data_IF_403160147070
#
_entry.id   IF_403160147070
#
_cell.length_a   1.000
_cell.length_b   1.000
_cell.length_c   1.000
_cell.angle_alpha   90.00
_cell.angle_beta   90.00
_cell.angle_gamma   90.00
#
_symmetry.space_group_name_H-M   'P 1'
#
loop_
_entity.id
_entity.type
_entity.pdbx_description
1 polymer ?
#
# COMPACT_ATOMS: atom_id res chain seq x y z
N UNK A 1 9.55 15.10 -38.07
CA UNK A 1 8.69 16.20 -37.20
C UNK A 1 7.50 15.71 -36.50
N UNK A 2 7.30 14.24 -36.76
CA UNK A 2 5.57 13.44 -36.06
C UNK A 2 6.49 13.15 -34.65
N UNK A 3 7.26 12.93 -34.30
CA UNK A 3 7.68 12.55 -32.75
C UNK A 3 7.62 13.64 -31.88
N UNK A 4 7.86 14.85 -32.57
CA UNK A 4 8.01 15.73 -31.54
C UNK A 4 6.79 16.97 -30.99
N UNK A 5 5.48 16.61 -31.65
CA UNK A 5 4.54 17.15 -31.55
C UNK A 5 3.32 16.17 -30.50
N UNK A 6 3.87 14.68 -30.63
CA UNK A 6 3.25 13.87 -30.13
C UNK A 6 3.68 14.05 -28.52
N UNK A 7 5.23 14.75 -28.20
CA UNK A 7 5.85 14.88 -27.09
C UNK A 7 4.65 15.92 -26.50
N UNK A 8 4.96 17.40 -27.14
CA UNK A 8 4.25 18.67 -26.35
C UNK A 8 2.76 18.41 -25.64
N UNK A 9 2.07 17.51 -25.99
CA UNK A 9 0.76 17.12 -25.79
C UNK A 9 0.72 15.91 -24.50
N UNK A 10 1.80 14.83 -24.94
CA UNK A 10 2.09 14.26 -23.55
C UNK A 10 2.75 14.86 -22.29
N UNK A 11 3.34 16.07 -22.36
CA UNK A 11 3.90 17.17 -21.64
C UNK A 11 3.17 17.66 -21.20
N UNK A 12 2.12 18.02 -21.82
CA UNK A 12 0.69 18.84 -21.45
C UNK A 12 -0.29 18.39 -20.43
N UNK A 13 -0.08 17.31 -20.95
CA UNK A 13 -1.24 16.12 -20.24
C UNK A 13 -0.42 15.74 -18.76
N UNK A 14 0.45 15.48 -18.99
CA UNK A 14 1.29 15.60 -17.94
C UNK A 14 1.17 16.72 -16.86
N UNK A 15 1.86 17.61 -17.21
CA UNK A 15 1.77 18.93 -17.18
C UNK A 15 0.58 19.11 -15.92
N UNK A 16 -0.89 19.06 -16.60
CA UNK A 16 -2.06 19.13 -16.25
C UNK A 16 -2.55 17.63 -14.97
N UNK A 17 -2.11 16.96 -15.43
CA UNK A 17 -2.20 16.05 -14.63
C UNK A 17 -1.50 15.71 -13.58
N UNK A 18 -0.42 16.69 -13.26
CA UNK A 18 0.81 16.32 -12.37
C UNK A 18 1.35 17.58 -11.85
N UNK A 19 0.41 18.82 -11.43
CA UNK A 19 0.18 20.28 -10.42
C UNK A 19 0.23 19.86 -9.34
N UNK A 20 0.52 17.91 -8.62
CA UNK A 20 -0.08 17.98 -7.72
C UNK A 20 0.65 17.51 -6.25
N UNK A 21 1.83 17.52 -6.38
CA UNK A 21 3.21 16.81 -5.78
C UNK A 21 4.69 17.39 -5.14
N UNK A 22 4.93 18.78 -4.78
CA UNK A 22 6.21 19.80 -4.08
C UNK A 22 6.88 18.42 -3.56
N UNK A 23 8.02 18.30 -3.80
CA UNK A 23 9.33 17.68 -2.82
C UNK A 23 10.73 18.70 -3.50
N UNK A 24 11.40 17.79 -2.89
CA UNK A 24 12.69 18.55 -3.41
C UNK A 24 13.17 18.21 -4.98
N UNK A 25 14.08 18.67 -5.77
CA UNK A 25 14.40 18.31 -7.23
C UNK A 25 15.52 17.36 -6.87
N UNK A 26 15.51 16.88 -8.29
CA UNK A 26 16.03 15.75 -8.09
C UNK A 26 17.71 15.75 -8.26
N UNK A 27 18.62 14.94 -7.68
CA UNK A 27 20.02 14.67 -8.80
C UNK A 27 20.42 14.44 -9.80
N UNK A 28 21.67 14.86 -10.21
CA UNK A 28 22.17 14.56 -12.07
C UNK A 28 21.72 13.27 -12.36
N UNK A 29 22.25 12.57 -10.97
CA UNK A 29 22.32 11.10 -11.30
C UNK A 29 21.10 10.07 -11.24
N UNK A 30 19.71 10.60 -10.85
CA UNK A 30 18.58 10.30 -10.71
C UNK A 30 17.39 10.95 -12.05
N UNK A 31 17.84 11.91 -12.95
CA UNK A 31 17.37 12.01 -13.83
C UNK A 31 17.48 11.11 -14.91
N UNK A 32 16.27 10.46 -15.22
CA UNK A 32 16.57 9.59 -16.03
C UNK A 32 16.44 9.81 -17.36
N UNK A 33 15.83 10.91 -17.82
CA UNK A 33 15.44 11.81 -18.68
C UNK A 33 14.82 13.12 -18.57
N UNK A 34 14.71 14.26 -19.49
CA UNK A 34 14.12 15.47 -19.21
C UNK A 34 12.53 15.66 -19.21
N UNK A 35 11.87 14.80 -19.65
CA UNK A 35 10.42 13.98 -19.07
C UNK A 35 10.31 14.21 -17.21
N UNK A 36 11.31 13.47 -17.08
CA UNK A 36 11.72 12.23 -15.02
C UNK A 36 12.03 13.88 -14.76
N UNK A 37 12.96 13.98 -14.89
CA UNK A 37 13.33 16.53 -14.31
C UNK A 37 12.11 17.23 -14.34
N UNK A 38 11.44 17.23 -15.71
CA UNK A 38 10.21 18.12 -15.35
C UNK A 38 8.68 17.36 -14.52
N UNK A 39 8.97 15.98 -14.31
CA UNK A 39 8.13 15.12 -13.16
C UNK A 39 8.92 14.97 -11.45
N UNK A 40 9.61 16.22 -11.47
CA UNK A 40 10.32 16.27 -10.37
C UNK A 40 9.94 17.52 -10.06
N UNK A 41 10.19 18.51 -10.79
CA UNK A 41 10.63 20.24 -10.31
C UNK A 41 9.16 20.76 -9.94
N UNK A 42 8.05 20.11 -10.40
CA UNK A 42 7.16 20.89 -10.78
C UNK A 42 5.68 20.77 -10.13
N UNK A 43 5.65 20.17 -8.69
CA UNK A 43 4.50 19.71 -8.23
C UNK A 43 3.54 20.78 -7.13
N UNK A 44 2.77 19.92 -6.31
CA UNK A 44 2.18 20.92 -4.90
C UNK A 44 2.29 20.24 -3.34
N UNK A 45 2.47 20.63 -2.43
CA UNK A 45 3.03 20.23 -1.10
C UNK A 45 2.59 19.13 -0.70
N UNK A 46 3.52 17.77 -0.70
CA UNK A 46 2.73 16.74 -0.08
C UNK A 46 2.21 16.81 1.29
N UNK A 47 1.11 16.26 1.78
CA UNK A 47 0.86 16.69 2.93
C UNK A 47 1.19 15.77 4.18
N UNK A 48 1.37 14.52 4.16
CA UNK A 48 2.55 13.50 4.44
C UNK A 48 3.78 13.48 3.92
N UNK A 49 4.58 12.66 5.38
CA UNK A 49 5.97 12.63 4.65
C UNK A 49 6.25 11.33 5.10
N UNK A 50 7.39 10.46 4.91
CA UNK A 50 7.32 9.23 4.66
C UNK A 50 8.43 8.31 5.40
N UNK A 51 8.24 7.27 5.88
CA UNK A 51 9.07 6.17 6.55
C UNK A 51 9.14 5.30 5.62
N UNK A 52 10.05 4.01 5.42
CA UNK A 52 9.78 2.78 5.18
C UNK A 52 10.79 1.72 5.93
N UNK A 53 10.23 0.42 6.05
CA UNK A 53 11.25 -0.50 7.08
C UNK A 53 11.00 -2.17 5.98
N UNK A 54 12.15 -1.98 5.45
CA UNK A 54 12.27 -3.21 4.53
C UNK A 54 12.21 -4.62 5.65
N UNK A 55 11.78 -5.35 5.23
CA UNK A 55 12.01 -6.94 7.29
C UNK A 55 12.41 -7.98 5.46
N UNK A 56 13.31 -8.84 5.85
CA UNK A 56 13.76 -10.27 4.85
C UNK A 56 14.51 -10.78 6.22
N UNK A 57 14.23 -12.17 6.40
CA UNK A 57 15.28 -13.05 7.37
C UNK A 57 16.43 -12.79 6.49
N UNK A 58 17.42 -13.03 8.22
CA UNK A 58 19.40 -13.06 7.52
C UNK A 58 19.84 -13.48 6.76
N UNK A 59 19.21 -15.01 6.47
CA UNK A 59 20.12 -16.34 5.26
C UNK A 59 19.24 -16.11 4.18
N UNK A 60 19.01 -14.61 3.94
CA UNK A 60 18.52 -14.16 2.42
C UNK A 60 18.50 -12.76 2.12
N UNK A 61 19.34 -12.05 3.19
CA UNK A 61 19.82 -10.65 2.67
C UNK A 61 21.26 -11.10 2.22
N UNK A 62 21.75 -11.12 1.39
CA UNK A 62 23.37 -11.19 0.25
C UNK A 62 24.22 -10.44 1.27
N UNK A 63 25.66 -11.03 1.70
CA UNK A 63 26.48 -10.39 2.36
C UNK A 63 26.94 -9.55 2.14
N UNK A 64 26.70 -8.67 0.52
CA UNK A 64 27.60 -7.66 0.27
C UNK A 64 26.74 -6.23 0.53
N UNK A 65 25.34 -6.59 0.67
CA UNK A 65 24.01 -5.53 0.99
C UNK A 65 24.61 -5.79 2.38
N UNK A 66 24.51 -6.46 3.44
CA UNK A 66 24.86 -5.98 4.52
C UNK A 66 26.18 -4.92 4.87
N UNK A 67 26.98 -4.85 3.99
CA UNK A 67 28.12 -3.76 3.77
C UNK A 67 27.65 -2.51 3.50
N UNK A 68 26.51 -2.36 2.93
CA UNK A 68 26.54 -1.02 2.25
C UNK A 68 25.46 -0.47 2.98
N UNK A 69 24.06 -1.17 3.65
CA UNK A 69 22.86 -0.86 4.58
C UNK A 69 23.44 -1.28 6.02
N UNK A 70 22.43 -0.76 6.80
CA UNK A 70 22.51 -1.35 8.42
C UNK A 70 21.05 -2.15 8.46
N UNK A 71 21.48 -3.17 9.35
CA UNK A 71 20.15 -4.00 9.43
C UNK A 71 20.23 -4.22 11.10
N UNK A 72 19.12 -4.49 11.73
CA UNK A 72 19.28 -4.25 12.85
C UNK A 72 19.12 -5.82 13.22
N UNK A 73 19.39 -5.87 14.48
CA UNK A 73 18.95 -7.80 14.70
C UNK A 73 17.86 -8.55 14.78
N UNK A 74 16.63 -7.87 14.52
CA UNK A 74 15.46 -8.64 14.01
C UNK A 74 15.44 -8.74 12.42
N UNK A 75 16.40 -8.82 11.49
CA UNK A 75 16.57 -8.83 10.60
C UNK A 75 15.76 -7.49 9.33
N UNK A 76 15.41 -6.64 10.14
CA UNK A 76 14.99 -5.13 9.59
C UNK A 76 16.19 -4.51 9.35
N UNK A 77 15.87 -4.10 7.74
CA UNK A 77 17.00 -3.08 6.87
C UNK A 77 17.04 -1.77 7.16
N UNK A 78 17.98 -1.05 6.40
CA UNK A 78 18.49 0.41 6.85
C UNK A 78 16.89 1.42 6.70
N UNK A 79 16.19 0.95 6.11
CA UNK A 79 14.80 2.25 6.01
C UNK A 79 14.08 2.31 7.44
N UNK A 80 14.26 1.52 8.80
CA UNK A 80 14.01 0.99 9.49
C UNK A 80 13.91 2.62 9.99
N UNK A 81 13.00 3.39 10.21
CA UNK A 81 12.52 4.62 11.18
C UNK A 81 13.49 5.73 11.62
N UNK A 82 14.50 6.20 10.87
CA UNK A 82 15.37 7.12 11.27
C UNK A 82 15.92 8.31 10.74
N UNK A 83 15.36 8.31 9.49
CA UNK A 83 15.50 9.46 8.56
C UNK A 83 14.35 9.77 8.76
N UNK A 84 14.32 11.37 8.99
CA UNK A 84 13.20 12.51 8.98
C UNK A 84 12.22 12.20 7.90
N UNK A 85 10.63 11.80 8.18
CA UNK A 85 10.45 11.46 6.68
C UNK A 85 10.57 12.19 5.84
N UNK A 86 10.96 12.03 4.58
CA UNK A 86 11.35 12.63 3.39
C UNK A 86 10.80 13.38 2.22
N UNK A 87 10.55 14.19 2.34
CA UNK A 87 10.01 14.34 1.49
C UNK A 87 9.88 14.11 -0.33
N UNK A 88 10.20 13.15 -0.80
CA UNK A 88 10.17 11.73 -1.58
C UNK A 88 10.62 10.16 -1.33
N UNK A 89 9.83 9.83 -1.55
CA UNK A 89 10.57 8.35 -0.86
C UNK A 89 10.87 7.55 -2.27
N UNK A 90 10.32 7.94 -3.23
CA UNK A 90 11.06 7.07 -4.78
C UNK A 90 12.24 7.34 -4.99
N UNK A 91 13.22 8.24 -4.07
CA UNK A 91 14.90 8.42 -4.63
C UNK A 91 15.24 7.33 -3.83
N UNK A 92 15.03 7.38 -2.30
CA UNK A 92 15.23 6.11 -1.55
C UNK A 92 15.28 4.31 -2.04
N UNK A 93 13.70 4.27 -2.24
CA UNK A 93 13.38 2.92 -2.92
C UNK A 93 13.84 2.73 -4.09
N UNK A 94 14.51 4.21 -5.53
CA UNK A 94 14.88 3.70 -6.50
C UNK A 94 17.10 3.37 -5.87
N UNK A 95 17.55 3.78 -5.31
CA UNK A 95 18.55 3.48 -4.89
C UNK A 95 19.08 2.50 -4.14
N UNK A 96 18.28 2.34 -3.59
CA UNK A 96 18.29 0.52 -2.72
C UNK A 96 17.91 -0.44 -3.84
N UNK A 97 17.00 -0.42 -4.82
CA UNK A 97 16.42 -1.38 -5.94
C UNK A 97 18.36 -1.28 -6.88
N UNK A 98 18.31 -0.32 -7.51
CA UNK A 98 19.40 -0.24 -7.97
C UNK A 98 20.81 -0.79 -7.28
N UNK A 99 21.02 -0.86 -6.01
CA UNK A 99 22.19 -1.59 -5.16
C UNK A 99 22.21 -2.48 -5.22
N UNK A 100 20.33 -3.25 -4.97
CA UNK A 100 19.80 -4.71 -5.12
C UNK A 100 20.62 -5.06 -6.65
N UNK A 101 20.67 -4.78 -7.63
CA UNK A 101 20.71 -5.08 -8.56
C UNK A 101 21.84 -5.37 -9.12
N UNK A 102 22.84 -3.98 -8.66
CA UNK A 102 23.78 -4.16 -9.10
C UNK A 102 25.20 -4.91 -8.20
N UNK A 103 24.49 -5.35 -6.82
CA UNK A 103 25.04 -6.51 -6.64
C UNK A 103 24.60 -8.06 -6.87
N UNK A 104 23.89 -8.21 -7.82
CA UNK A 104 23.17 -8.88 -8.15
C UNK A 104 22.51 -10.10 -6.87
N UNK A 105 22.05 -8.97 -5.56
CA UNK A 105 21.30 -9.63 -4.84
C UNK A 105 20.05 -9.58 -5.00
N UNK A 106 19.32 -9.98 -6.20
CA UNK A 106 17.94 -9.78 -6.27
C UNK A 106 17.39 -11.25 -5.93
N UNK A 107 16.55 -11.07 -4.50
CA UNK A 107 16.01 -12.47 -3.89
C UNK A 107 14.51 -12.13 -3.81
N UNK A 108 13.91 -13.43 -3.53
CA UNK A 108 12.75 -13.96 -3.87
C UNK A 108 12.31 -13.46 -2.44
N UNK A 109 11.10 -12.46 -2.20
CA UNK A 109 10.56 -12.26 -0.84
C UNK A 109 10.01 -13.59 -0.33
N UNK A 110 10.66 -13.88 1.04
CA UNK A 110 10.97 -14.67 2.05
C UNK A 110 10.11 -14.59 2.96
N UNK A 111 8.80 -14.55 3.09
CA UNK A 111 8.48 -14.60 4.82
C UNK A 111 8.86 -16.03 5.34
N UNK A 112 8.27 -15.78 7.29
CA UNK A 112 9.07 -16.84 7.92
C UNK A 112 9.75 -17.81 7.16
N UNK A 113 10.94 -17.79 8.36
CA UNK A 113 11.33 -18.56 9.24
C UNK A 113 11.11 -18.87 10.95
N UNK A 114 10.21 -19.85 11.20
CA UNK A 114 9.54 -19.59 12.77
C UNK A 114 8.37 -18.84 13.10
N UNK A 115 8.15 -18.67 14.12
CA UNK A 115 7.35 -17.59 14.94
C UNK A 115 7.56 -16.07 15.08
N UNK A 116 9.08 -15.72 14.70
CA UNK A 116 9.50 -14.68 14.95
C UNK A 116 10.23 -13.61 13.88
N UNK A 117 9.93 -13.93 12.56
CA UNK A 117 10.54 -13.41 11.40
C UNK A 117 9.52 -12.88 10.52
N UNK A 118 9.14 -11.46 10.35
CA UNK A 118 8.66 -11.12 9.34
C UNK A 118 9.39 -11.00 7.74
N UNK A 119 8.99 -10.82 7.01
CA UNK A 119 9.20 -10.00 5.51
C UNK A 119 8.12 -8.94 5.04
N UNK A 120 8.80 -8.46 5.04
CA UNK A 120 7.83 -6.70 4.09
C UNK A 120 8.53 -5.74 4.15
N UNK A 121 8.11 -4.73 3.36
CA UNK A 121 7.74 -3.02 3.19
C UNK A 121 7.37 -2.05 4.00
N UNK A 122 6.84 -2.16 5.31
CA UNK A 122 6.51 -1.56 6.36
C UNK A 122 6.47 -0.04 5.89
N UNK A 123 5.37 0.68 5.96
CA UNK A 123 4.97 2.43 5.45
C UNK A 123 4.95 2.66 6.47
N UNK A 124 5.92 4.48 7.13
CA UNK A 124 5.27 5.27 8.43
C UNK A 124 5.12 6.38 7.46
N UNK A 125 3.87 6.90 7.77
CA UNK A 125 3.27 8.09 7.41
C UNK A 125 3.34 8.87 8.27
N UNK A 126 3.83 10.46 8.32
CA UNK A 126 3.23 11.23 9.06
C UNK A 126 2.87 12.61 8.63
N UNK A 127 2.22 13.48 9.27
CA UNK A 127 1.94 14.48 8.69
C UNK A 127 2.82 15.57 9.29
N UNK A 128 2.72 16.24 7.98
CA UNK A 128 3.67 17.50 7.86
C UNK A 128 3.17 18.23 8.21
N UNK A 129 4.20 19.29 9.30
CA UNK A 129 4.22 20.54 9.84
C UNK A 129 3.53 21.54 8.74
N UNK A 130 3.70 21.71 7.76
CA UNK A 130 3.33 23.02 7.23
C UNK A 130 1.63 22.22 6.58
N UNK A 131 0.97 21.43 6.86
CA UNK A 131 0.26 20.54 5.91
C UNK A 131 -1.46 21.48 7.25
N UNK A 132 -1.53 21.41 8.70
CA UNK A 132 -2.53 22.37 9.03
C UNK A 132 -2.65 23.46 8.45
N UNK A 133 -1.43 24.23 8.02
CA UNK A 133 -1.24 25.47 7.82
C UNK A 133 -1.62 25.84 6.56
N UNK A 134 -1.16 24.92 5.53
CA UNK A 134 -1.04 25.26 4.23
C UNK A 134 -2.95 24.90 3.56
N UNK A 135 -3.31 24.17 4.66
CA UNK A 135 -4.97 23.62 4.66
C UNK A 135 -5.57 24.82 5.30
N UNK A 136 -5.68 25.32 6.38
CA UNK A 136 -6.07 26.10 7.40
C UNK A 136 -7.28 25.00 8.35
N UNK A 137 -6.39 24.29 8.64
CA UNK A 137 -6.87 22.93 9.49
C UNK A 137 -6.15 22.46 10.64
N UNK A 138 -7.17 22.05 11.27
CA UNK A 138 -6.49 21.37 12.92
C UNK A 138 -5.25 20.16 12.80
N UNK A 139 -4.26 20.44 13.58
CA UNK A 139 -3.44 19.39 13.50
C UNK A 139 -3.87 17.66 13.84
N UNK A 140 -4.48 17.31 14.76
CA UNK A 140 -4.94 16.50 15.13
C UNK A 140 -6.33 16.16 14.19
N UNK A 141 -6.73 17.04 14.13
CA UNK A 141 -8.43 16.73 12.75
C UNK A 141 -7.48 16.49 11.71
N UNK A 142 -6.03 16.67 10.96
CA UNK A 142 -5.50 16.35 10.07
C UNK A 142 -5.08 14.52 10.53
N UNK A 143 -4.59 14.72 11.43
CA UNK A 143 -4.01 13.28 11.65
C UNK A 143 -4.81 12.64 11.68
N UNK A 144 -6.13 12.26 12.18
CA UNK A 144 -7.60 11.89 12.25
C UNK A 144 -8.00 11.40 10.50
N UNK A 145 -7.88 12.48 9.68
CA UNK A 145 -8.07 12.64 8.36
C UNK A 145 -7.51 11.13 7.45
N UNK A 146 -5.88 11.41 7.81
CA UNK A 146 -4.75 10.22 7.52
C UNK A 146 -5.05 9.35 8.12
N UNK A 147 -5.32 9.10 9.55
CA UNK A 147 -5.46 7.42 9.99
C UNK A 147 -6.50 7.28 9.26
N UNK A 148 -7.98 7.57 9.49
CA UNK A 148 -8.89 6.87 8.91
C UNK A 148 -8.73 6.88 7.30
N UNK A 149 -8.24 7.66 6.77
CA UNK A 149 -7.92 7.54 5.14
C UNK A 149 -6.86 6.35 4.81
N UNK A 150 -5.96 6.34 5.60
CA UNK A 150 -4.84 4.92 5.30
C UNK A 150 -5.40 3.49 6.03
N UNK A 151 -6.49 3.87 6.89
CA UNK A 151 -7.21 2.74 7.46
C UNK A 151 -8.03 2.23 6.63
N UNK A 152 -9.36 3.05 5.99
CA UNK A 152 -10.45 2.78 5.39
C UNK A 152 -9.61 1.90 3.52
N UNK A 153 -8.67 2.75 3.00
CA UNK A 153 -8.14 2.82 1.82
C UNK A 153 -7.34 1.26 1.62
N UNK A 154 -6.24 1.24 2.31
CA UNK A 154 -4.90 0.18 2.75
C UNK A 154 -5.74 -1.43 2.21
N UNK A 155 -7.10 -1.12 2.67
CA UNK A 155 -7.73 -2.37 2.60
C UNK A 155 -8.40 -3.01 1.55
N UNK A 156 -8.73 -1.87 0.49
CA UNK A 156 -9.21 -1.80 -1.02
C UNK A 156 -7.92 -2.34 -1.92
N UNK A 157 -6.83 -2.07 -0.87
CA UNK A 157 -5.61 -2.47 -1.93
C UNK A 157 -4.79 -3.68 -1.77
N UNK A 158 -5.44 -4.23 -0.76
CA UNK A 158 -4.72 -5.71 -0.30
C UNK A 158 -4.07 -7.43 -0.95
N UNK A 159 -4.69 -6.71 -2.50
CA UNK A 159 -3.93 -7.69 -3.22
C UNK A 159 -2.42 -6.96 -3.52
N UNK A 160 -2.49 -5.90 -3.68
CA UNK A 160 -1.26 -5.15 -3.98
C UNK A 160 -0.03 -5.21 -2.94
N UNK A 161 -0.49 -5.84 -2.05
CA UNK A 161 0.32 -6.24 -0.58
C UNK A 161 1.09 -7.60 -0.77
N UNK A 162 0.18 -8.35 -1.20
CA UNK A 162 1.27 -9.87 -1.86
C UNK A 162 1.83 -9.73 -2.99
N UNK A 163 3.54 -10.12 -2.37
CA UNK A 163 4.35 -10.86 -3.20
C UNK A 163 3.76 -12.15 -4.61
N UNK A 164 3.62 -13.09 -3.51
CA UNK A 164 2.86 -14.61 -3.98
C UNK A 164 3.90 -15.42 -4.06
N UNK A 165 3.71 -16.24 -4.31
CA UNK A 165 4.66 -17.75 -4.45
C UNK A 165 4.42 -18.62 -5.60
N UNK A 166 5.30 -18.82 -5.54
CA UNK A 166 5.29 -20.27 -6.73
C UNK A 166 4.42 -21.63 -6.51
N UNK A 167 4.46 -21.80 -5.27
CA UNK A 167 3.23 -23.18 -4.74
C UNK A 167 2.16 -22.96 -3.90
N UNK A 168 2.05 -21.73 -3.67
CA UNK A 168 0.56 -21.26 -2.77
C UNK A 168 0.12 -20.43 -3.47
N UNK A 169 0.42 -19.76 -4.96
CA UNK A 169 -0.04 -18.39 -5.73
C UNK A 169 -0.32 -17.03 -5.28
N UNK A 170 -1.21 -16.55 -4.92
CA UNK A 170 -1.63 -14.92 -4.83
C UNK A 170 -2.33 -14.90 -3.17
N UNK A 171 -1.70 -15.61 -2.35
CA UNK A 171 -2.51 -15.27 -1.18
C UNK A 171 -1.52 -15.06 0.19
N UNK A 172 -1.52 -14.28 1.24
CA UNK A 172 -0.98 -13.89 2.16
C UNK A 172 -0.65 -15.55 2.72
N UNK A 173 0.49 -15.37 3.44
CA UNK A 173 0.92 -16.76 4.16
C UNK A 173 -0.02 -16.67 5.98
N UNK A 174 -0.69 -17.54 6.20
CA UNK A 174 -1.12 -17.87 7.63
C UNK A 174 -1.30 -17.06 8.44
N UNK A 175 0.45 -16.58 9.27
CA UNK A 175 0.49 -16.08 10.61
C UNK A 175 0.90 -14.32 9.61
N UNK A 176 0.27 -13.71 8.47
CA UNK A 176 0.73 -12.28 8.27
C UNK A 176 -1.17 -11.90 8.82
N UNK A 177 -1.64 -12.50 9.35
CA UNK A 177 -3.22 -11.90 9.57
C UNK A 177 -2.93 -11.54 11.29
N UNK A 178 -2.02 -12.28 11.87
CA UNK A 178 -1.76 -12.37 13.43
C UNK A 178 -0.74 -11.00 13.60
N UNK A 179 0.18 -10.42 12.40
CA UNK A 179 1.08 -9.64 12.50
C UNK A 179 0.82 -7.79 12.04
N UNK A 180 0.14 -8.61 11.15
CA UNK A 180 -1.01 -7.33 10.56
C UNK A 180 -2.79 -7.40 10.74
N UNK A 181 -3.29 -7.54 12.01
CA UNK A 181 -4.56 -7.66 12.51
C UNK A 181 -5.40 -6.49 11.40
N UNK A 182 -6.33 -6.64 10.39
CA UNK A 182 -6.75 -5.43 9.88
C UNK A 182 -7.90 -5.14 10.76
N UNK A 183 -7.82 -4.35 11.01
CA UNK A 183 -8.41 -3.45 11.88
C UNK A 183 -9.08 -2.19 11.58
N UNK A 184 -9.96 -1.86 11.03
CA UNK A 184 -10.54 -0.38 10.59
C UNK A 184 -10.99 0.10 11.35
N UNK A 185 -10.32 0.55 12.60
CA UNK A 185 -10.52 1.56 13.05
C UNK A 185 -10.71 2.80 12.91
N UNK A 186 -11.73 3.49 13.80
CA UNK A 186 -11.61 5.30 13.21
C UNK A 186 -11.22 6.02 14.50
N UNK A 187 -10.69 7.31 14.30
CA UNK A 187 -10.28 8.20 15.27
C UNK A 187 -10.69 9.47 15.07
N UNK A 188 -11.70 10.04 16.54
CA UNK A 188 -11.68 11.29 15.92
C UNK A 188 -10.42 12.32 16.40
N UNK A 189 -10.72 13.33 16.23
CA UNK A 189 -9.14 14.33 16.47
C UNK A 189 -9.11 14.47 18.11
N UNK A 190 -9.88 13.95 19.35
CA UNK A 190 -9.63 14.27 20.03
C UNK A 190 -8.76 12.37 20.80
N UNK A 191 -9.31 11.54 20.18
CA UNK A 191 -8.52 10.34 19.98
C UNK A 191 -7.14 10.32 19.58
N UNK A 192 -6.97 10.83 18.22
CA UNK A 192 -6.13 10.92 17.27
C UNK A 192 -5.18 11.85 18.58
N UNK A 193 -5.51 12.81 18.82
CA UNK A 193 -4.46 13.71 19.71
C UNK A 193 -4.05 12.72 21.36
N UNK A 194 -5.18 12.22 21.59
CA UNK A 194 -4.69 11.11 23.45
C UNK A 194 -3.77 10.27 22.87
N UNK A 195 -3.38 9.34 21.92
CA UNK A 195 -2.82 8.64 21.29
C UNK A 195 -1.39 9.04 21.20
N UNK A 196 -1.66 10.17 19.83
CA UNK A 196 -0.02 10.51 19.51
C UNK A 196 0.39 11.52 20.69
N UNK A 197 0.18 11.65 21.83
CA UNK A 197 0.66 12.10 23.21
C UNK A 197 0.93 10.63 23.89
N UNK A 198 0.82 9.60 23.91
CA UNK A 198 1.18 8.39 24.68
C UNK A 198 2.37 7.74 24.15
N UNK A 199 3.33 7.59 25.53
CA UNK A 199 4.85 7.05 25.35
C UNK A 199 4.68 5.49 24.49
N UNK A 200 5.27 5.20 23.80
CA UNK A 200 5.67 3.62 23.12
C UNK A 200 4.52 3.23 23.19
N UNK A 201 3.20 3.97 21.87
CA UNK A 201 2.36 3.12 21.67
C UNK A 201 2.57 2.97 20.42
N UNK A 202 1.74 1.19 19.82
CA UNK A 202 2.11 0.67 18.83
C UNK A 202 1.17 -0.31 19.03
N UNK A 203 0.17 -0.57 18.25
CA UNK A 203 -0.69 -2.26 18.16
C UNK A 203 0.00 -2.99 16.96
N UNK A 204 -0.45 -4.26 17.18
CA UNK A 204 -0.07 -5.18 16.05
C UNK A 204 -1.28 -5.16 14.69
N UNK A 205 -1.61 -3.88 14.35
CA UNK A 205 -2.83 -3.66 13.86
C UNK A 205 -2.45 -3.51 12.30
N UNK A 206 -2.72 -4.02 10.88
CA UNK A 206 -2.53 -3.30 9.85
C UNK A 206 -2.22 -1.83 9.43
N UNK A 207 -3.19 -0.96 10.07
CA UNK A 207 -2.42 0.32 9.87
C UNK A 207 -2.84 0.78 11.89
N UNK A 208 -1.74 1.34 12.13
CA UNK A 208 -1.60 1.49 13.98
C UNK A 208 -0.77 3.07 13.99
N UNK A 209 -1.41 3.60 15.05
CA UNK A 209 -0.63 5.06 15.06
C UNK A 209 0.84 4.13 15.85
N UNK A 210 2.19 4.83 15.79
CA UNK A 210 3.57 4.90 15.91
C UNK A 210 3.80 5.76 16.63
N UNK A 211 4.21 5.66 18.04
CA UNK A 211 4.99 6.50 18.50
C UNK A 211 5.92 6.47 19.62
N UNK A 212 6.69 4.65 19.21
CA UNK A 212 7.70 4.16 19.35
C UNK A 212 8.98 4.78 19.54
N UNK A 213 9.75 5.02 20.86
CA UNK A 213 11.18 5.49 20.24
C UNK A 213 10.75 7.46 20.08
N UNK A 214 9.98 7.84 20.86
CA UNK A 214 9.34 9.29 20.47
C UNK A 214 9.28 9.64 19.30
N UNK A 215 8.66 8.50 18.07
CA UNK A 215 8.44 8.89 16.70
C UNK A 215 6.99 9.64 16.48
N UNK A 216 6.23 10.17 15.95
CA UNK A 216 4.95 9.96 15.80
C UNK A 216 3.90 9.67 14.22
N UNK A 217 3.95 8.70 13.87
CA UNK A 217 3.84 8.15 12.79
C UNK A 217 2.37 7.63 12.97
N UNK A 218 1.63 7.08 11.16
CA UNK A 218 1.49 5.87 11.67
C UNK A 218 1.71 4.95 10.04
N UNK A 219 1.63 3.93 11.05
CA UNK A 219 2.51 2.81 10.56
C UNK A 219 1.17 1.81 9.78
N UNK A 220 1.71 1.79 8.83
CA UNK A 220 1.00 0.45 7.66
C UNK A 220 2.24 -0.70 7.17
N UNK A 221 1.42 -1.81 8.14
CA UNK A 221 2.02 -2.85 8.07
C UNK A 221 1.96 -3.91 6.22
N UNK A 222 2.64 -3.84 6.00
CA UNK A 222 2.82 -4.46 4.42
C UNK A 222 3.84 -5.73 4.61
N UNK A 223 3.41 -6.38 5.00
CA UNK A 223 3.70 -8.05 5.08
C UNK A 223 4.07 -8.73 3.78
N UNK A 224 5.10 -9.50 3.16
CA UNK A 224 5.15 -9.70 1.86
C UNK A 224 4.67 -8.92 1.11
N UNK A 225 4.89 -7.53 1.12
CA UNK A 225 5.08 -6.49 -0.03
C UNK A 225 6.59 -5.81 -0.56
N UNK A 226 6.86 -6.25 -1.76
CA UNK A 226 7.47 -5.97 -2.72
C UNK A 226 8.31 -4.19 -2.68
N UNK A 227 9.53 -3.82 -2.41
CA UNK A 227 9.39 -2.14 -2.30
C UNK A 227 8.90 -1.13 -3.06
N UNK A 228 9.30 -1.94 -4.37
CA UNK A 228 8.86 -1.00 -5.98
C UNK A 228 6.75 -1.18 -5.53
N UNK A 229 6.43 -2.56 -5.04
CA UNK A 229 4.81 -2.31 -4.96
C UNK A 229 4.31 -1.39 -3.79
N UNK A 230 4.72 -1.38 -2.69
CA UNK A 230 4.76 -0.64 -1.13
C UNK A 230 5.10 0.73 -1.95
N UNK A 231 5.66 1.06 -2.98
CA UNK A 231 5.74 2.37 -3.11
C UNK A 231 4.91 2.63 -4.24
N UNK A 232 4.11 2.21 -4.86
CA UNK A 232 3.18 2.28 -5.60
C UNK A 232 2.18 2.99 -4.82
N UNK A 233 1.51 1.86 -3.91
CA UNK A 233 0.50 1.82 -2.75
C UNK A 233 0.84 3.26 -1.92
N UNK A 234 2.26 3.80 -1.41
CA UNK A 234 2.78 4.83 -1.17
C UNK A 234 1.89 6.43 -1.75
N UNK A 235 1.88 6.37 -2.49
CA UNK A 235 1.58 6.71 -4.17
C UNK A 235 0.14 6.82 -3.93
N UNK A 236 -0.24 6.33 -4.20
CA UNK A 236 -2.23 5.97 -3.89
C UNK A 236 -2.50 6.90 -3.09
N UNK A 237 -1.83 5.99 -1.68
CA UNK A 237 -2.59 6.55 -0.20
C UNK A 237 -2.36 7.81 -0.12
N UNK A 238 -1.21 8.42 -0.17
CA UNK A 238 -0.73 9.63 -0.32
C UNK A 238 -1.38 10.92 -0.87
N UNK A 239 -1.54 10.14 -2.32
CA UNK A 239 -2.80 11.15 -3.09
C UNK A 239 -4.56 11.24 -2.52
N UNK A 240 -4.93 10.06 -2.37
CA UNK A 240 -5.96 9.93 -1.44
C UNK A 240 -6.17 10.85 -0.40
N UNK A 241 -5.23 10.46 0.64
CA UNK A 241 -5.17 11.54 1.91
C UNK A 241 -5.11 12.82 1.29
N UNK A 242 -4.12 13.39 0.52
CA UNK A 242 -4.41 15.16 0.13
C UNK A 242 -5.88 15.30 -0.06
N UNK A 243 -6.07 14.52 -0.80
CA UNK A 243 -7.58 15.18 -1.21
C UNK A 243 -8.99 14.83 -0.26
N UNK A 244 -8.51 13.94 0.38
CA UNK A 244 -8.98 13.92 2.09
C UNK A 244 -9.01 15.28 2.80
N UNK A 245 -7.60 15.58 3.16
CA UNK A 245 -7.70 16.59 3.88
C UNK A 245 -7.91 17.89 3.32
N UNK A 246 -7.77 17.98 2.33
CA UNK A 246 -8.12 19.14 1.61
C UNK A 246 -9.96 19.35 1.30
N UNK A 247 -10.86 17.84 1.36
CA UNK A 247 -12.19 17.89 1.66
C UNK A 247 -12.63 18.42 3.35
N UNK A 248 -11.62 18.13 4.59
CA UNK A 248 -11.64 17.63 5.64
C UNK A 248 -12.46 17.06 6.06
N UNK A 249 -12.15 15.20 5.37
CA UNK A 249 -12.93 14.30 5.70
C UNK A 249 -12.30 13.34 4.85
N UNK A 250 -11.81 11.92 6.02
CA UNK A 250 -11.61 10.63 5.11
C UNK A 250 -12.86 10.17 4.67
N UNK A 251 -12.99 8.88 3.69
CA UNK A 251 -13.93 8.46 3.28
C UNK A 251 -14.36 7.27 3.96
N UNK A 252 -15.50 6.76 3.65
CA UNK A 252 -16.16 5.86 4.80
C UNK A 252 -17.32 5.23 3.94
N UNK A 253 -16.71 3.81 4.18
CA UNK A 253 -17.55 2.69 3.30
C UNK A 253 -19.16 2.53 4.13
N UNK A 254 -19.76 2.22 3.50
CA UNK A 254 -21.26 2.48 4.34
C UNK A 254 -21.52 0.80 4.41
N UNK A 255 -21.57 0.06 3.26
CA UNK A 255 -21.58 -1.15 2.72
C UNK A 255 -21.37 -1.86 1.50
N UNK A 256 -20.76 -3.12 1.97
CA UNK A 256 -20.35 -4.22 1.19
C UNK A 256 -21.04 -5.21 1.72
N UNK A 257 -21.52 -5.72 -0.08
CA UNK A 257 -22.57 -7.04 0.26
C UNK A 257 -20.74 -8.43 0.08
N UNK A 258 -21.90 -9.56 0.61
CA UNK A 258 -20.44 -10.49 0.06
C UNK A 258 -21.65 -11.61 -0.25
N UNK A 259 -21.06 -12.17 -1.68
CA UNK A 259 -21.78 -13.10 -2.16
C UNK A 259 -21.37 -14.44 -1.52
N UNK A 260 -22.44 -15.75 -0.80
CA UNK A 260 -22.01 -17.07 -0.69
C UNK A 260 -22.69 -18.07 -1.72
N UNK A 261 -22.11 -19.57 -1.71
CA UNK A 261 -22.55 -20.12 -1.89
C UNK A 261 -23.56 -20.60 -1.36
N UNK A 262 -24.46 -21.43 -1.56
CA UNK A 262 -26.15 -21.99 -0.85
C UNK A 262 -25.43 -22.99 0.28
N UNK A 263 -24.31 -23.33 -0.27
CA UNK A 263 -23.50 -24.21 0.76
C UNK A 263 -22.66 -23.52 2.11
N UNK A 264 -22.42 -22.50 2.16
CA UNK A 264 -21.80 -21.44 2.83
C UNK A 264 -22.90 -20.98 3.77
N UNK A 265 -23.94 -20.05 2.90
CA UNK A 265 -25.42 -19.83 3.70
C UNK A 265 -26.07 -20.44 5.06
N UNK A 266 -25.45 -21.88 4.73
CA UNK A 266 -26.39 -22.82 5.53
C UNK A 266 -25.49 -23.25 6.84
N UNK A 267 -24.37 -22.80 6.71
CA UNK A 267 -23.46 -22.55 8.36
C UNK A 267 -23.08 -21.32 8.68
N UNK A 268 -23.35 -20.20 8.59
CA UNK A 268 -23.23 -19.14 8.37
C UNK A 268 -24.81 -18.65 9.37
N UNK A 269 -24.85 -18.73 11.05
CA UNK A 269 -25.84 -18.21 11.88
C UNK A 269 -25.69 -17.02 11.76
N UNK A 270 -27.06 -16.50 12.28
CA UNK A 270 -28.03 -15.37 12.24
C UNK A 270 -27.54 -13.53 12.82
N UNK A 271 -26.24 -14.49 13.88
CA UNK A 271 -25.30 -13.45 14.64
C UNK A 271 -24.31 -12.76 13.83
N UNK A 272 -23.95 -13.23 12.81
CA UNK A 272 -22.71 -12.69 11.54
C UNK A 272 -23.26 -12.17 11.05
N UNK A 273 -24.31 -11.55 10.20
CA UNK A 273 -25.18 -11.05 9.10
C UNK A 273 -25.07 -9.45 9.70
N UNK A 274 -25.15 -9.03 11.58
CA UNK A 274 -24.83 -7.63 11.91
C UNK A 274 -23.29 -6.97 11.48
N UNK A 275 -22.20 -7.73 11.77
CA UNK A 275 -21.13 -7.41 11.67
C UNK A 275 -20.35 -6.84 10.24
N UNK A 276 -20.99 -6.20 9.35
CA UNK A 276 -20.60 -5.68 8.63
C UNK A 276 -19.62 -5.10 7.99
N UNK A 277 -18.92 -4.13 9.52
CA UNK A 277 -17.90 -3.52 9.07
C UNK A 277 -16.99 -4.48 9.58
N UNK A 278 -16.86 -6.06 9.74
CA UNK A 278 -15.76 -6.86 9.72
C UNK A 278 -15.45 -7.28 8.39
N UNK A 279 -15.87 -7.41 7.35
CA UNK A 279 -16.14 -7.95 6.35
C UNK A 279 -14.57 -8.45 5.89
N UNK A 280 -13.50 -7.19 5.43
CA UNK A 280 -12.54 -7.26 5.18
C UNK A 280 -11.90 -8.22 6.25
N UNK A 281 -11.86 -8.01 8.00
CA UNK A 281 -11.66 -8.97 8.61
C UNK A 281 -12.30 -10.35 8.53
N UNK A 282 -12.80 -10.54 8.68
CA UNK A 282 -13.63 -11.77 8.10
C UNK A 282 -13.49 -12.75 7.12
N UNK A 283 -13.07 -11.67 5.72
CA UNK A 283 -12.26 -12.13 4.46
C UNK A 283 -11.30 -12.70 4.61
N UNK A 284 -10.10 -12.19 5.75
CA UNK A 284 -9.41 -12.08 6.34
C UNK A 284 -8.64 -13.16 6.98
N UNK A 285 -9.76 -13.10 7.93
CA UNK A 285 -9.24 -14.70 9.20
C UNK A 285 -10.02 -15.72 8.70
N UNK A 286 -10.51 -15.64 7.49
CA UNK A 286 -11.46 -16.52 7.12
C UNK A 286 -10.24 -16.94 5.74
N UNK A 287 -9.37 -16.41 5.32
CA UNK A 287 -8.77 -16.98 4.10
C UNK A 287 -8.07 -18.21 4.41
N UNK A 288 -8.33 -18.66 5.55
CA UNK A 288 -7.87 -20.36 6.48
C UNK A 288 -8.99 -21.09 6.10
N UNK A 289 -10.53 -20.30 6.74
CA UNK A 289 -11.50 -21.17 6.62
C UNK A 289 -12.24 -21.39 5.32
N UNK A 290 -11.79 -20.29 4.30
CA UNK A 290 -12.93 -20.49 2.52
C UNK A 290 -11.43 -21.17 2.17
N UNK A 291 -10.08 -21.23 2.57
CA UNK A 291 -9.44 -21.95 1.70
C UNK A 291 -9.41 -23.62 2.06
N UNK A 292 -9.70 -23.69 3.56
CA UNK A 292 -9.70 -25.04 4.02
C UNK A 292 -11.28 -25.31 3.54
N UNK A 293 -12.52 -24.51 3.06
CA UNK A 293 -14.30 -24.78 2.71
C UNK A 293 -13.48 -25.05 1.06
N UNK A 294 -12.66 -24.30 0.24
CA UNK A 294 -12.57 -24.70 -1.29
C UNK A 294 -11.53 -26.26 -0.93
N UNK A 295 -10.32 -26.46 -0.27
CA UNK A 295 -9.97 -27.38 0.23
C UNK A 295 -10.85 -28.79 0.41
N UNK A 296 -12.14 -28.56 0.76
CA UNK A 296 -12.96 -29.68 1.02
C UNK A 296 -13.87 -30.10 0.06
N UNK A 297 -14.24 -28.89 -1.17
CA UNK A 297 -14.94 -28.86 -1.93
C UNK A 297 -13.97 -29.24 -3.27
N UNK A 298 -13.13 -29.15 -3.46
CA UNK A 298 -12.32 -29.73 -4.48
C UNK A 298 -11.17 -30.68 -4.54
N UNK A 299 -12.04 -31.99 -3.24
CA UNK A 299 -11.57 -33.14 -3.48
C UNK A 299 -9.98 -33.44 -2.80
N UNK A 300 -9.73 -32.10 -1.78
CA UNK A 300 -8.82 -32.72 -1.41
C UNK A 300 -7.33 -32.10 -2.54
N UNK A 301 -7.61 -31.79 -3.84
CA UNK A 301 -6.46 -30.90 -4.70
C UNK A 301 -5.99 -29.21 -4.03
N UNK A 302 -4.79 -29.69 -3.90
CA UNK A 302 -4.13 -28.45 -2.74
C UNK A 302 -4.24 -26.95 -3.66
N UNK A 303 -5.80 -26.81 -4.42
CA UNK A 303 -5.30 -25.33 -4.96
C UNK A 303 -5.90 -24.14 -3.61
N UNK A 304 -4.70 -23.61 -4.24
CA UNK A 304 -5.32 -22.12 -3.11
C UNK A 304 -5.44 -21.31 -3.16
N UNK A 305 -6.72 -20.64 -2.64
CA UNK A 305 -7.47 -19.61 -3.59
C UNK A 305 -7.14 -18.57 -3.17
N UNK A 306 -7.29 -17.74 -4.68
CA UNK A 306 -6.22 -16.20 -4.79
C UNK A 306 -6.70 -15.55 -4.04
N UNK A 307 -6.48 -14.25 -4.00
CA UNK A 307 -6.46 -13.28 -3.49
C UNK A 307 -7.82 -12.35 -4.02
N UNK A 308 -7.28 -12.44 -5.28
CA UNK A 308 -8.35 -11.97 -6.56
C UNK A 308 -9.99 -12.91 -6.36
N UNK A 309 -9.98 -14.11 -6.25
CA UNK A 309 -11.24 -15.10 -6.64
C UNK A 309 -12.03 -14.75 -5.03
N UNK A 310 -11.21 -14.39 -3.65
CA UNK A 310 -11.88 -14.03 -2.23
C UNK A 310 -12.11 -12.41 -2.62
N UNK A 311 -11.02 -11.84 -2.62
CA UNK A 311 -12.37 -10.41 -3.19
C UNK A 311 -13.09 -10.03 -4.39
N UNK A 312 -13.26 -11.16 -5.15
CA UNK A 312 -14.20 -11.18 -6.15
C UNK A 312 -15.99 -10.94 -5.93
N UNK A 313 -16.27 -12.01 -4.19
CA UNK A 313 -16.84 -11.86 -3.43
C UNK A 313 -17.54 -10.86 -2.94
N UNK A 314 -16.81 -10.12 -2.65
CA UNK A 314 -17.78 -9.13 -2.30
C UNK A 314 -17.85 -7.81 -3.22
N UNK A 315 -19.39 -7.55 -2.85
CA UNK A 315 -20.07 -7.15 -4.33
C UNK A 315 -21.16 -5.59 -3.32
N UNK A 316 -21.49 -5.11 -4.08
CA UNK A 316 -22.67 -4.17 -4.00
C UNK A 316 -21.93 -2.53 -3.16
N UNK A 317 -20.54 -1.98 -3.28
CA UNK A 317 -19.93 -1.50 -2.24
C UNK A 317 -20.39 -0.22 -2.19
N UNK A 318 -20.59 0.29 -1.04
CA UNK A 318 -20.96 2.17 -0.79
C UNK A 318 -20.79 2.80 0.11
N UNK A 319 -19.90 3.97 -0.22
CA UNK A 319 -19.72 5.02 0.53
C UNK A 319 -21.02 5.27 0.83
N UNK A 320 -20.16 6.16 1.99
CA UNK A 320 -21.89 7.20 3.03
C UNK A 320 -21.37 8.72 2.22
N UNK A 321 -22.70 9.60 1.71
CA UNK A 321 -22.88 10.33 0.62
C UNK A 321 -21.77 11.31 1.04
N UNK A 322 -21.05 12.09 0.47
CA UNK A 322 -19.84 12.99 0.61
C UNK A 322 -18.69 12.31 1.12
N UNK A 323 -18.74 11.21 1.30
CA UNK A 323 -17.65 10.18 2.11
C UNK A 323 -16.80 9.64 1.18
N UNK A 324 -17.18 9.25 -0.34
CA UNK A 324 -16.87 9.23 -1.61
C UNK A 324 -14.87 8.84 -1.36
N UNK A 325 -13.94 8.00 -1.82
CA UNK A 325 -12.98 8.40 -2.02
C UNK A 325 -13.38 9.77 -3.44
N UNK A 326 -11.76 10.67 -2.76
CA UNK A 326 -12.10 11.69 -3.36
C UNK A 326 -11.99 11.59 -5.11
N UNK A 327 -12.47 11.76 -6.13
CA UNK A 327 -12.75 11.56 -8.04
C UNK A 327 -13.42 10.08 -8.43
N UNK A 328 -13.54 9.09 -7.11
CA UNK A 328 -14.09 7.68 -7.47
C UNK A 328 -15.99 8.02 -7.76
N UNK A 329 -16.53 6.78 -7.88
CA UNK A 329 -17.68 6.96 -7.88
C UNK A 329 -18.18 6.51 -6.52
N UNK A 330 -19.61 6.63 -5.95
CA UNK A 330 -20.05 6.60 -4.47
C UNK A 330 -20.58 4.90 -4.59
N UNK A 331 -20.42 4.43 -5.65
CA UNK A 331 -20.82 3.01 -5.51
C UNK A 331 -20.26 2.10 -6.74
N UNK A 332 -20.12 0.85 -6.28
CA UNK A 332 -19.62 -0.11 -7.01
C UNK A 332 -20.25 -1.47 -6.71
N UNK A 333 -19.95 -2.58 -8.05
CA UNK A 333 -20.65 -3.54 -8.20
C UNK A 333 -19.98 -4.69 -7.86
N UNK A 334 -18.30 -4.71 -7.46
CA UNK A 334 -17.66 -5.24 -6.84
C UNK A 334 -16.08 -4.71 -6.56
N UNK A 335 -15.64 -5.18 -5.47
CA UNK A 335 -14.33 -4.87 -5.08
C UNK A 335 -13.26 -4.39 -6.18
N UNK A 336 -13.20 -6.09 -7.15
CA UNK A 336 -12.36 -5.47 -8.12
C UNK A 336 -12.59 -4.29 -9.14
N UNK A 337 -13.57 -3.91 -9.33
CA UNK A 337 -14.15 -2.90 -10.19
C UNK A 337 -13.75 -1.58 -9.52
N UNK A 338 -13.68 -1.15 -7.98
CA UNK A 338 -13.13 -0.59 -7.44
C UNK A 338 -11.62 -0.43 -7.22
N UNK A 339 -10.86 -1.28 -6.83
CA UNK A 339 -9.45 -1.34 -7.10
C UNK A 339 -8.80 -0.96 -8.31
N UNK A 340 -9.65 -1.44 -9.40
CA UNK A 340 -9.17 -1.19 -10.40
C UNK A 340 -9.48 0.85 -11.05
N UNK A 341 -10.28 1.12 -10.34
CA UNK A 341 -10.85 2.34 -10.39
C UNK A 341 -10.24 3.63 -9.52
N UNK A 342 -9.45 3.02 -8.10
CA UNK A 342 -8.42 3.33 -7.31
C UNK A 342 -6.99 3.23 -8.44
N UNK A 343 -6.53 2.19 -8.67
CA UNK A 343 -5.06 1.87 -9.38
C UNK A 343 -5.46 3.48 -10.63
N UNK A 344 -6.38 3.29 -11.53
CA UNK A 344 -6.45 3.92 -12.55
C UNK A 344 -6.35 5.49 -12.36
N UNK A 345 -7.15 6.06 -11.37
CA UNK A 345 -7.56 7.03 -11.04
C UNK A 345 -6.03 7.48 -10.43
N UNK A 346 -5.45 6.96 -9.48
CA UNK A 346 -4.40 7.53 -8.23
C UNK A 346 -3.19 7.04 -8.84
N UNK A 347 -2.97 5.68 -9.47
CA UNK A 347 -1.52 5.56 -10.54
C UNK A 347 -1.02 6.02 -11.27
N UNK A 348 0.06 6.47 -11.54
CA UNK A 348 0.86 7.20 -12.61
C UNK A 348 0.79 5.67 -14.03
N UNK A 349 0.30 6.23 -14.86
CA UNK A 349 0.43 5.54 -16.57
C UNK A 349 1.43 5.67 -17.24
N UNK A 350 2.81 6.38 -16.65
CA UNK A 350 3.84 6.60 -16.73
C UNK A 350 4.89 6.10 -15.55
N UNK A 351 6.42 5.73 -16.42
CA UNK A 351 7.00 5.25 -15.44
C UNK A 351 7.08 6.60 -14.06
N UNK A 352 8.06 5.66 -13.21
CA UNK A 352 8.25 4.23 -12.73
C UNK A 352 7.10 3.13 -12.20
N UNK A 353 6.03 4.15 -11.95
CA UNK A 353 4.99 3.11 -11.46
C UNK A 353 3.69 2.22 -12.30
N UNK A 354 3.81 2.88 -13.59
CA UNK A 354 2.87 2.33 -14.78
C UNK A 354 3.24 0.60 -14.91
N UNK A 355 4.97 0.21 -14.77
CA UNK A 355 4.55 -1.10 -14.24
C UNK A 355 4.01 -2.03 -13.70
N UNK A 356 3.94 -1.55 -12.20
CA UNK A 356 3.43 -2.02 -11.15
C UNK A 356 1.70 -1.65 -10.94
N UNK A 357 1.38 -0.46 -11.87
CA UNK A 357 0.06 -0.37 -12.31
C UNK A 357 -0.64 -1.41 -13.26
N UNK A 358 0.23 -1.30 -14.10
CA UNK A 358 -0.33 -2.91 -14.85
C UNK A 358 -0.78 -4.37 -14.63
N UNK A 359 0.35 -4.26 -13.89
CA UNK A 359 0.70 -6.11 -13.30
C UNK A 359 -0.68 -5.72 -12.49
N UNK A 360 -1.48 -5.57 -11.57
CA UNK A 360 -2.65 -5.75 -10.88
C UNK A 360 -3.96 -5.00 -11.21
N UNK A 361 -3.78 -4.36 -12.23
CA UNK A 361 -5.06 -4.32 -13.45
C UNK A 361 -4.92 -5.06 -14.34
N UNK A 362 -4.00 -6.41 -14.33
CA UNK A 362 -4.08 -7.42 -15.37
C UNK A 362 -4.33 -8.61 -14.49
N UNK A 363 -4.42 -8.26 -12.95
CA UNK A 363 -4.38 -9.55 -12.07
C UNK A 363 -3.50 -10.07 -12.41
N UNK A 364 -2.40 -9.66 -12.90
CA UNK A 364 -0.88 -10.04 -13.00
C UNK A 364 -0.33 -11.03 -11.14
N UNK A 365 0.43 -11.76 -11.30
CA UNK A 365 1.07 -12.35 -10.02
C UNK A 365 2.55 -11.76 -10.08
N UNK A 366 2.72 -11.17 -8.69
CA UNK A 366 4.07 -10.07 -9.23
C UNK A 366 5.40 -11.30 -8.89
N UNK A 367 4.90 -12.33 -7.97
CA UNK A 367 6.16 -13.43 -8.34
C UNK A 367 6.79 -13.99 -9.47
N UNK A 368 5.90 -13.92 -10.30
CA UNK A 368 5.82 -14.82 -12.24
C UNK A 368 5.95 -13.87 -12.75
N UNK A 369 6.17 -12.32 -12.49
CA UNK A 369 6.75 -11.58 -13.34
C UNK A 369 7.91 -10.55 -12.06
N UNK A 370 8.71 -11.21 -11.59
CA UNK A 370 9.73 -10.17 -10.46
C UNK A 370 10.39 -9.34 -11.25
N UNK A 371 10.66 -9.55 -12.46
CA UNK A 371 12.11 -8.30 -13.63
C UNK A 371 10.62 -7.03 -14.10
N UNK A 372 9.05 -6.92 -13.37
CA UNK A 372 8.33 -5.77 -13.72
C UNK A 372 8.08 -4.95 -12.33
N UNK A 373 8.55 -5.90 -11.23
CA UNK A 373 8.81 -5.02 -10.11
C UNK A 373 10.54 -4.57 -9.63
N UNK A 374 11.62 -5.55 -10.05
CA UNK A 374 12.92 -4.85 -9.52
C UNK A 374 13.34 -4.31 -11.27
N UNK A 375 12.58 -3.97 -12.10
CA UNK A 375 12.84 -2.91 -13.43
C UNK A 375 11.36 -1.72 -13.03
N UNK A 376 11.08 -1.64 -11.93
CA UNK A 376 10.01 -0.33 -11.64
C UNK A 376 10.77 0.41 -12.40
N UNK A 377 11.84 1.09 -12.10
CA UNK A 377 12.66 2.13 -12.87
C UNK A 377 13.20 2.07 -13.89
N UNK A 378 13.44 1.04 -14.80
CA UNK A 378 13.98 1.24 -16.35
C UNK A 378 13.13 1.89 -17.15
N UNK A 379 13.81 2.91 -17.74
CA UNK A 379 13.19 2.97 -19.20
C UNK A 379 12.15 2.35 -20.08
N UNK A 380 11.41 2.95 -20.44
CA UNK A 380 10.31 2.16 -21.51
C UNK A 380 11.31 1.52 -22.75
N UNK A 381 11.02 0.03 -22.71
CA UNK A 381 11.80 -0.48 -23.95
C UNK A 381 12.96 -1.33 -23.27
N UNK A 382 13.36 -1.26 -22.50
CA UNK A 382 14.17 -2.34 -22.06
C UNK A 382 13.59 -2.92 -20.84
#
# INVERSE_FOLDING_TARGET
>A
MTDYMMFEDEVKEARRYYSEFKGEPPTIEEIVDDRHLAYVQRYVPMVLSFGWEIEQPDTRICHELRRVYEWHHDYSGPLETGLKPVLYPGRRVHQFIRTIKNLNCEWEWVGEYGLSVGCGSHLHFAIRWETPHVYNIDMYVAWAIAYNTLSEVSVLLLPMFAWGRERLGFVFRDRATYWAKIICKRYSPESARRVLNMYDFREYHHVTFNTKGGKRTIEIRLNETHPAISYAICIILHRITRRCIERGRSPKILSAGIRYSPAEEAEIHYETRNRLFLNLNYIINNIRGLAESARRYTGGTSETVSLYALNSCVLDIKFERGREIPGLKSEYRSYLELMDDIIKTYLPYYPPLARVGRLFLHRGYPYLNANAVWDVFAPFGE
#
